data_IF_376414011798
#
_entry.id   IF_376414011798
#
_cell.length_a   1.000
_cell.length_b   1.000
_cell.length_c   1.000
_cell.angle_alpha   90.00
_cell.angle_beta   90.00
_cell.angle_gamma   90.00
#
_symmetry.space_group_name_H-M   'P 1'
#
loop_
_entity.id
_entity.type
_entity.pdbx_description
1 polymer ?
#
# COMPACT_ATOMS: atom_id res chain seq x y z
N UNK A 1 -13.97 7.26 14.94
CA UNK A 1 -12.99 7.84 13.41
C UNK A 1 -13.04 7.99 12.07
N UNK A 2 -13.00 8.42 11.38
CA UNK A 2 -13.54 9.12 10.10
C UNK A 2 -13.35 8.29 9.34
N UNK A 3 -12.85 7.21 9.21
CA UNK A 3 -12.25 6.38 8.24
C UNK A 3 -12.63 4.60 8.13
N UNK A 4 -12.86 4.20 7.02
CA UNK A 4 -13.45 2.27 7.22
C UNK A 4 -11.92 1.93 7.26
N UNK A 5 -11.36 1.77 5.97
CA UNK A 5 -9.97 1.29 5.72
C UNK A 5 -8.77 2.14 5.85
N UNK A 6 -7.66 1.32 6.20
CA UNK A 6 -6.34 2.24 6.03
C UNK A 6 -5.37 1.67 5.64
N UNK A 7 -4.39 2.16 5.03
CA UNK A 7 -3.54 1.37 4.02
C UNK A 7 -2.52 2.05 4.59
N UNK A 8 -1.17 1.35 4.90
CA UNK A 8 0.20 1.59 5.07
C UNK A 8 0.93 1.11 4.66
N UNK A 9 1.83 1.90 4.03
CA UNK A 9 2.90 1.48 2.95
C UNK A 9 4.40 1.52 3.55
N UNK A 10 5.52 1.16 3.66
CA UNK A 10 6.41 0.66 4.03
C UNK A 10 7.48 0.81 2.63
N UNK A 11 8.37 1.74 2.28
CA UNK A 11 9.50 1.36 1.14
C UNK A 11 10.87 0.98 2.09
N UNK A 12 11.18 0.00 1.26
CA UNK A 12 12.75 -0.33 1.41
C UNK A 12 13.59 0.84 1.06
N UNK A 13 13.93 1.94 1.85
CA UNK A 13 14.79 2.48 1.66
C UNK A 13 16.27 1.80 0.92
N UNK A 14 16.90 1.25 1.95
CA UNK A 14 18.32 0.73 1.68
C UNK A 14 18.03 0.42 0.14
N UNK A 15 16.75 -0.64 -0.23
CA UNK A 15 17.14 -1.60 -1.91
C UNK A 15 17.11 -0.57 -3.00
N UNK A 16 16.13 0.78 -2.46
CA UNK A 16 16.23 2.05 -3.41
C UNK A 16 17.48 2.37 -3.76
N UNK A 17 18.16 2.58 -2.67
CA UNK A 17 19.57 3.57 -2.27
C UNK A 17 20.34 2.75 -2.98
N UNK A 18 19.96 1.64 -2.78
CA UNK A 18 21.62 0.27 -3.45
C UNK A 18 21.46 -0.19 -4.46
N UNK A 19 20.47 -0.13 -5.18
CA UNK A 19 20.20 -0.06 -6.93
C UNK A 19 20.06 0.62 -7.64
N UNK A 20 20.31 2.21 -7.26
CA UNK A 20 20.73 3.35 -7.57
C UNK A 20 19.41 3.32 -9.22
N UNK A 21 18.33 2.66 -9.10
CA UNK A 21 17.57 2.51 -10.26
C UNK A 21 16.59 4.01 -10.50
N UNK A 22 16.22 4.47 -9.22
CA UNK A 22 14.94 5.58 -9.07
C UNK A 22 15.50 6.46 -7.57
N UNK A 23 15.32 7.71 -7.55
CA UNK A 23 15.51 8.73 -7.00
C UNK A 23 14.62 8.01 -5.77
N UNK A 24 14.86 8.30 -4.69
CA UNK A 24 14.28 8.00 -3.21
C UNK A 24 12.81 9.05 -3.32
N UNK A 25 12.83 10.27 -3.45
CA UNK A 25 11.53 11.11 -3.67
C UNK A 25 10.99 10.63 -4.67
N UNK A 26 11.52 10.31 -6.00
CA UNK A 26 10.51 9.86 -6.57
C UNK A 26 9.75 8.33 -6.63
N UNK A 27 10.07 7.65 -5.90
CA UNK A 27 9.59 6.42 -5.24
C UNK A 27 7.89 6.45 -4.35
N UNK A 28 8.73 7.80 -3.32
CA UNK A 28 7.18 7.84 -2.24
C UNK A 28 6.65 8.76 -3.07
N UNK A 29 6.83 9.44 -4.24
CA UNK A 29 6.06 10.95 -5.28
C UNK A 29 5.06 9.74 -5.52
N UNK A 30 5.37 8.90 -6.47
CA UNK A 30 4.49 7.78 -7.78
C UNK A 30 3.57 6.96 -6.33
N UNK A 31 4.10 6.36 -5.50
CA UNK A 31 3.13 5.91 -4.36
C UNK A 31 1.98 6.97 -4.20
N UNK A 32 2.23 8.54 -3.44
CA UNK A 32 1.47 9.20 -3.07
C UNK A 32 0.17 9.25 -4.83
N UNK A 33 0.91 9.18 -5.79
CA UNK A 33 0.17 9.70 -6.96
C UNK A 33 -0.54 8.56 -7.37
N UNK A 34 -0.71 7.02 -6.90
CA UNK A 34 -1.38 6.08 -6.86
C UNK A 34 -2.97 6.30 -5.99
N UNK A 35 -2.22 6.81 -5.03
CA UNK A 35 -3.84 6.74 -4.10
C UNK A 35 -4.00 8.11 -4.09
N UNK A 36 -3.64 8.97 -5.17
CA UNK A 36 -4.57 10.25 -5.25
C UNK A 36 -5.11 9.95 -6.63
N UNK A 37 -5.08 8.95 -7.37
CA UNK A 37 -6.29 8.23 -8.42
C UNK A 37 -7.62 7.78 -7.60
N UNK A 38 -6.81 7.79 -6.56
CA UNK A 38 -8.37 6.93 -5.47
C UNK A 38 -9.34 7.69 -4.52
N UNK A 39 -9.96 7.16 -3.69
CA UNK A 39 -10.65 8.45 -2.68
C UNK A 39 -9.73 8.13 -1.80
N UNK A 40 -8.86 7.30 -1.22
CA UNK A 40 -7.83 7.47 -0.52
C UNK A 40 -7.42 8.76 0.29
N UNK A 41 -7.57 9.32 1.22
CA UNK A 41 -6.68 10.44 1.84
C UNK A 41 -5.38 10.14 2.49
N UNK A 42 -4.00 10.94 2.55
CA UNK A 42 -3.14 10.97 2.95
C UNK A 42 -3.20 11.37 4.49
N UNK A 43 -2.72 10.43 5.93
CA UNK A 43 -2.74 11.11 6.90
C UNK A 43 -0.90 11.12 7.33
N UNK A 44 -0.51 11.71 8.34
CA UNK A 44 0.13 12.47 9.06
C UNK A 44 1.02 10.41 9.56
N UNK A 45 2.45 10.68 9.14
CA UNK A 45 3.12 9.21 10.19
C UNK A 45 3.82 9.43 10.83
N UNK A 46 4.31 8.92 11.79
CA UNK A 46 5.68 9.18 12.73
C UNK A 46 7.19 8.61 11.78
N UNK A 47 6.20 7.46 11.44
CA UNK A 47 7.77 6.25 10.96
C UNK A 47 8.06 5.33 9.60
N UNK A 48 8.41 6.57 8.78
CA UNK A 48 8.34 6.44 7.17
C UNK A 48 7.79 5.97 6.20
N UNK A 49 6.51 5.41 6.95
CA UNK A 49 5.48 4.32 6.23
C UNK A 49 4.54 6.26 5.79
N UNK A 50 4.12 5.75 4.61
CA UNK A 50 3.08 6.55 4.39
C UNK A 50 1.80 5.61 4.41
N UNK A 51 0.75 6.60 5.07
CA UNK A 51 -0.74 6.22 5.37
C UNK A 51 -1.24 6.61 4.66
N UNK A 52 -2.58 5.99 4.15
CA UNK A 52 -3.80 6.35 3.41
C UNK A 52 -5.11 6.29 4.09
N UNK A 53 -5.87 6.87 4.11
CA UNK A 53 -7.56 6.69 5.05
C UNK A 53 -8.75 6.78 4.04
N UNK A 54 -9.27 5.64 4.02
CA UNK A 54 -10.79 5.75 3.30
C UNK A 54 -11.68 5.87 3.93
N UNK A 55 -12.84 6.50 3.57
CA UNK A 55 -14.09 6.51 4.55
C UNK A 55 -15.33 5.29 4.08
N UNK A 56 -16.27 5.08 4.65
CA UNK A 56 -17.50 4.04 4.35
C UNK A 56 -18.41 5.18 3.09
N UNK A 57 -17.88 4.68 1.93
CA UNK A 57 -18.19 5.08 0.52
C UNK A 57 -18.69 3.56 -0.34
N UNK A 58 -19.69 3.86 -1.13
CA UNK A 58 -19.90 2.32 -1.90
C UNK A 58 -18.85 1.45 -2.77
N UNK A 59 -17.78 1.57 -2.74
CA UNK A 59 -16.49 0.86 -3.31
C UNK A 59 -15.46 0.81 -2.52
N UNK A 60 -14.83 1.39 -1.21
CA UNK A 60 -14.35 1.17 -0.57
C UNK A 60 -13.60 0.44 -0.16
N UNK A 61 -13.91 -0.61 -0.65
CA UNK A 61 -12.74 -2.32 -0.85
C UNK A 61 -12.52 -2.28 -2.01
N UNK A 62 -13.42 -1.87 -3.02
CA UNK A 62 -12.74 -1.98 -4.05
C UNK A 62 -11.34 -1.11 -4.50
N UNK A 63 -11.67 -0.01 -4.07
CA UNK A 63 -10.49 0.97 -4.09
C UNK A 63 -9.06 0.42 -3.82
N UNK A 64 -9.10 -0.53 -1.99
CA UNK A 64 -8.20 -1.06 -1.56
C UNK A 64 -7.47 -2.26 -2.68
N UNK A 65 -8.22 -2.95 -3.28
CA UNK A 65 -8.09 -3.89 -4.01
C UNK A 65 -7.43 -3.21 -4.90
N UNK A 66 -8.34 -1.86 -5.79
CA UNK A 66 -7.01 -1.52 -7.52
C UNK A 66 -5.91 -0.86 -6.82
N UNK A 67 -5.84 0.03 -5.37
CA UNK A 67 -4.65 0.84 -5.20
C UNK A 67 -3.31 -0.64 -4.92
N UNK A 68 -3.51 -1.38 -3.90
CA UNK A 68 -2.65 -2.79 -3.28
C UNK A 68 -2.29 -3.28 -5.05
N UNK A 69 -3.41 -3.76 -6.10
CA UNK A 69 -2.70 -4.43 -7.31
C UNK A 69 -1.70 -3.57 -7.93
N UNK A 70 -2.49 -1.56 -8.26
CA UNK A 70 -1.66 -0.87 -8.91
C UNK A 70 -0.04 -0.91 -8.31
N UNK A 71 0.26 -1.04 -7.42
CA UNK A 71 1.25 -0.55 -6.19
C UNK A 71 2.41 -2.27 -6.60
N UNK A 72 1.79 -3.30 -6.43
CA UNK A 72 2.30 -4.63 -6.60
C UNK A 72 3.13 -4.87 -7.48
N UNK A 73 1.56 -5.02 -9.02
CA UNK A 73 2.29 -4.94 -10.08
C UNK A 73 3.01 -4.30 -11.13
N UNK A 74 3.20 -2.67 -10.66
CA UNK A 74 4.15 -1.79 -11.24
C UNK A 74 5.40 -2.56 -10.57
N UNK A 75 6.19 -1.13 -11.64
CA UNK A 75 7.98 -1.23 -11.27
C UNK A 75 8.16 -0.74 -9.98
N UNK A 76 7.57 -0.47 -8.97
CA UNK A 76 7.33 0.12 -7.39
C UNK A 76 6.91 -1.46 -6.51
N UNK A 77 6.71 -2.51 -7.25
CA UNK A 77 6.75 -3.63 -6.23
C UNK A 77 8.03 -3.99 -5.43
N UNK A 78 8.69 -4.19 -6.24
CA UNK A 78 9.70 -4.37 -5.56
C UNK A 78 10.37 -3.98 -4.82
N UNK A 79 10.34 -2.76 -4.41
CA UNK A 79 10.71 -1.78 -3.66
C UNK A 79 9.26 -1.57 -2.21
N UNK A 80 8.58 -2.12 -2.50
CA UNK A 80 7.42 -2.45 -1.04
C UNK A 80 8.44 -2.97 -0.55
N UNK A 81 8.17 -2.74 0.67
CA UNK A 81 8.98 -3.88 2.25
C UNK A 81 7.55 -4.32 2.86
N UNK A 82 6.58 -3.64 3.18
CA UNK A 82 5.73 -3.92 3.28
C UNK A 82 4.30 -2.74 3.53
N UNK A 83 3.02 -3.87 2.83
CA UNK A 83 1.85 -3.09 2.83
C UNK A 83 0.69 -3.49 3.82
N UNK A 84 0.49 -2.95 4.32
CA UNK A 84 -0.65 -3.53 5.37
C UNK A 84 -2.31 -2.88 5.09
N UNK A 85 -3.05 -3.35 5.35
CA UNK A 85 -4.35 -3.00 5.16
C UNK A 85 -4.86 -3.04 6.56
N UNK A 86 -5.89 -2.63 7.07
CA UNK A 86 -6.39 -2.38 8.69
C UNK A 86 -7.87 -1.72 8.08
N UNK A 87 -8.86 -2.47 8.84
CA UNK A 87 -10.59 -2.62 8.43
C UNK A 87 -10.62 -2.09 9.49
N UNK A 88 -11.57 -1.30 9.93
CA UNK A 88 -12.15 -0.58 11.39
C UNK A 88 -13.46 -1.38 11.84
N UNK A 89 -14.13 -2.00 10.76
CA UNK A 89 -15.10 -2.72 11.12
C UNK A 89 -15.26 -3.86 11.99
N UNK A 90 -14.14 -4.94 11.98
CA UNK A 90 -13.55 -5.73 12.48
C UNK A 90 -11.99 -5.68 13.70
N UNK A 91 -11.54 -4.69 13.48
CA UNK A 91 -10.14 -4.38 14.23
C UNK A 91 -9.51 -4.83 13.93
N UNK A 92 -9.19 -5.63 12.10
CA UNK A 92 -8.47 -6.65 11.94
C UNK A 92 -7.22 -5.81 11.05
N UNK A 93 -5.84 -6.19 10.85
CA UNK A 93 -4.74 -5.57 10.11
C UNK A 93 -4.28 -6.93 9.62
N UNK A 94 -4.15 -6.87 8.01
CA UNK A 94 -3.83 -7.71 7.02
C UNK A 94 -2.53 -7.29 6.38
N UNK A 95 -1.18 -8.14 6.04
CA UNK A 95 0.06 -8.16 5.54
C UNK A 95 -0.56 -8.14 3.74
N UNK A 96 -0.92 -7.68 3.38
CA UNK A 96 -1.44 -7.87 1.89
C UNK A 96 -0.73 -8.50 0.87
N UNK A 97 1.20 -7.95 1.33
CA UNK A 97 2.24 -8.40 0.74
C UNK A 97 2.40 -10.16 0.92
N UNK A 98 2.21 -10.29 1.92
CA UNK A 98 2.16 -11.55 2.76
C UNK A 98 1.04 -12.48 2.02
N UNK A 99 0.10 -12.13 2.17
CA UNK A 99 -1.36 -12.84 1.80
C UNK A 99 -1.19 -13.32 0.06
N UNK A 100 -0.19 -12.17 -0.51
CA UNK A 100 -0.30 -12.69 -2.01
C UNK A 100 0.83 -13.48 -2.30
N UNK A 101 2.00 -13.27 -1.35
CA UNK A 101 3.08 -14.88 -1.33
C UNK A 101 2.67 -15.88 -1.20
N UNK A 102 1.57 -16.06 -0.13
CA UNK A 102 0.88 -17.42 0.76
C UNK A 102 0.18 -17.78 -0.72
N UNK A 103 -0.57 -16.78 -1.15
CA UNK A 103 -1.65 -17.61 -2.71
C UNK A 103 -0.75 -17.90 -3.61
N UNK A 104 0.02 -17.34 -4.32
CA UNK A 104 1.23 -17.89 -5.01
C UNK A 104 2.23 -19.20 -4.78
N UNK A 105 2.15 -19.83 -3.81
CA UNK A 105 2.86 -20.27 -3.21
C UNK A 105 1.77 -21.55 -3.18
N UNK A 106 0.83 -21.08 -2.79
CA UNK A 106 -0.16 -22.18 -2.48
C UNK A 106 -1.21 -22.56 -3.65
N UNK A 107 -1.38 -21.40 -4.90
CA UNK A 107 -1.97 -21.85 -6.11
C UNK A 107 -1.33 -21.30 -7.74
N UNK A 108 -0.18 -21.41 -7.21
CA UNK A 108 0.77 -20.65 -8.75
C UNK A 108 0.69 -21.57 -9.31
N UNK A 109 0.21 -22.16 -9.60
CA UNK A 109 0.72 -23.88 -10.85
C UNK A 109 0.72 -23.58 -12.46
#
# INVERSE_FOLDING_TARGET
>A
MDYLYKITVEIDDEKVLSLQQHDLDAVYKTVREAFAGCNFKEVPTDNKRLAFVIGDVNDSFSEVGIVANALHDSWLGKYLKKMEWYDMSDDSTEDMLREIQEFDNEYGK
#
